data_IF_346264888195
#
_entry.id   IF_346264888195
#
_cell.length_a   1.000
_cell.length_b   1.000
_cell.length_c   1.000
_cell.angle_alpha   90.00
_cell.angle_beta   90.00
_cell.angle_gamma   90.00
#
_symmetry.space_group_name_H-M   'P 1'
#
loop_
_entity.id
_entity.type
_entity.pdbx_description
1 polymer ?
#
# COMPACT_ATOMS: atom_id res chain seq x y z
N UNK A 1 -16.22 -12.81 -1.99
CA UNK A 1 -17.52 -11.71 -1.98
C UNK A 1 -17.09 -11.20 -3.33
N UNK A 2 -18.75 -10.65 -4.30
CA UNK A 2 -18.60 -9.43 -4.70
C UNK A 2 -18.04 -8.24 -4.36
N UNK A 3 -17.11 -7.54 -5.20
CA UNK A 3 -17.16 -5.90 -4.79
C UNK A 3 -18.13 -4.92 -4.84
N UNK A 4 -18.50 -4.49 -3.90
CA UNK A 4 -19.52 -2.93 -3.33
C UNK A 4 -18.86 -2.44 -4.72
N UNK A 5 -20.51 -1.84 -5.50
CA UNK A 5 -20.17 -0.51 -6.22
C UNK A 5 -20.34 0.72 -4.87
N UNK A 6 -19.53 1.22 -6.10
CA UNK A 6 -18.70 2.79 -5.88
C UNK A 6 -19.73 3.55 -4.90
N UNK A 7 -21.06 3.69 -5.29
CA UNK A 7 -22.64 4.35 -4.69
C UNK A 7 -22.64 3.83 -3.56
N UNK A 8 -22.41 2.23 -3.00
CA UNK A 8 -23.05 1.41 -1.89
C UNK A 8 -21.98 1.81 -0.64
N UNK A 9 -20.76 1.94 -0.96
CA UNK A 9 -19.06 2.24 -0.16
C UNK A 9 -18.42 3.23 0.26
N UNK A 10 -18.80 4.72 -0.74
CA UNK A 10 -18.72 5.75 -0.60
C UNK A 10 -18.43 6.27 0.71
N UNK A 11 -19.03 6.22 1.25
CA UNK A 11 -19.63 6.85 2.57
C UNK A 11 -18.29 6.32 3.75
N UNK A 12 -18.24 4.93 3.31
CA UNK A 12 -17.39 4.21 4.26
C UNK A 12 -15.88 4.79 3.68
N UNK A 13 -15.56 4.85 2.38
CA UNK A 13 -14.42 5.21 2.38
C UNK A 13 -14.16 6.56 2.82
N UNK A 14 -14.43 7.69 2.52
CA UNK A 14 -14.47 8.93 2.55
C UNK A 14 -14.39 9.00 4.55
N UNK A 15 -14.66 8.02 4.85
CA UNK A 15 -14.64 8.16 6.09
C UNK A 15 -13.19 7.70 6.95
N UNK A 16 -12.97 6.36 6.11
CA UNK A 16 -11.67 5.80 6.42
C UNK A 16 -10.57 6.52 5.91
N UNK A 17 -10.74 7.20 5.17
CA UNK A 17 -9.65 8.13 4.02
C UNK A 17 -9.33 9.10 4.91
N UNK A 18 -10.30 9.92 5.97
CA UNK A 18 -10.04 10.82 6.64
C UNK A 18 -9.52 10.49 7.98
N UNK A 19 -9.68 9.53 8.55
CA UNK A 19 -8.82 8.73 9.42
C UNK A 19 -7.58 8.88 9.19
N UNK A 20 -7.18 8.21 8.25
CA UNK A 20 -5.83 7.98 7.75
C UNK A 20 -5.04 9.40 7.24
N UNK A 21 -6.14 10.62 6.40
CA UNK A 21 -5.14 11.56 6.45
C UNK A 21 -4.71 12.43 7.90
N UNK A 22 -5.63 12.16 8.60
CA UNK A 22 -5.53 12.92 10.09
C UNK A 22 -4.51 12.09 10.93
N UNK A 23 -4.29 10.91 10.40
CA UNK A 23 -2.73 9.88 11.45
C UNK A 23 -1.78 9.89 10.65
N UNK A 24 -1.57 10.79 8.73
CA UNK A 24 -0.74 10.83 8.02
C UNK A 24 0.26 12.41 8.55
N UNK A 25 -1.49 13.16 8.51
CA UNK A 25 -0.79 14.81 8.77
C UNK A 25 0.27 14.85 10.50
N UNK A 26 -0.40 13.82 11.24
CA UNK A 26 0.75 13.90 12.75
C UNK A 26 2.07 13.57 12.46
N UNK A 27 2.64 12.39 11.51
CA UNK A 27 3.83 11.60 11.07
C UNK A 27 4.30 12.99 9.82
N UNK A 28 3.48 13.77 9.80
CA UNK A 28 4.03 15.48 8.84
C UNK A 28 4.66 14.58 7.48
N UNK A 29 3.89 13.46 7.16
CA UNK A 29 3.87 12.74 5.78
C UNK A 29 2.72 13.99 4.82
N UNK A 30 3.77 14.59 3.93
CA UNK A 30 3.66 15.36 2.89
C UNK A 30 2.27 14.24 1.89
N UNK A 31 1.34 13.90 2.27
CA UNK A 31 0.54 13.65 1.02
C UNK A 31 -0.33 14.34 0.06
N UNK A 32 -0.40 13.45 -1.28
CA UNK A 32 -0.87 13.95 -2.57
C UNK A 32 -2.05 13.48 -2.26
N UNK A 33 -3.21 14.39 -1.95
CA UNK A 33 -4.30 13.53 -1.56
C UNK A 33 -4.91 13.05 -2.82
N UNK A 34 -5.57 11.73 -2.48
CA UNK A 34 -6.59 11.00 -2.93
C UNK A 34 -7.98 10.99 -2.93
N UNK A 35 -8.76 11.33 -3.79
CA UNK A 35 -9.99 10.99 -4.08
C UNK A 35 -11.08 9.96 -3.54
N UNK A 36 -11.82 9.78 -3.18
CA UNK A 36 -12.87 8.37 -2.55
C UNK A 36 -12.76 7.40 -3.74
N UNK A 37 -13.31 8.12 -4.98
CA UNK A 37 -13.24 7.61 -6.48
C UNK A 37 -11.98 7.54 -6.70
N UNK A 38 -10.60 7.96 -6.81
CA UNK A 38 -9.66 7.01 -7.20
C UNK A 38 -9.12 6.44 -6.27
N UNK A 39 -9.13 6.49 -5.17
CA UNK A 39 -9.03 5.02 -4.31
C UNK A 39 -10.00 3.75 -4.55
N UNK A 40 -11.06 4.12 -4.75
CA UNK A 40 -12.12 2.95 -5.54
C UNK A 40 -11.34 2.52 -6.75
N UNK A 41 -11.52 3.49 -7.62
CA UNK A 41 -10.68 3.04 -8.81
C UNK A 41 -9.76 1.96 -8.82
N UNK A 42 -8.18 2.96 -8.07
CA UNK A 42 -7.12 2.00 -8.00
C UNK A 42 -7.56 0.50 -7.08
N UNK A 43 -7.89 0.38 -6.07
CA UNK A 43 -8.37 -0.70 -5.64
C UNK A 43 -9.22 -2.03 -6.06
N UNK A 44 -10.36 -1.21 -7.11
CA UNK A 44 -10.73 -2.36 -7.73
C UNK A 44 -10.37 -2.17 -9.32
N UNK A 45 -9.06 -1.89 -9.77
CA UNK A 45 -8.87 -1.87 -11.14
C UNK A 45 -8.04 -2.98 -11.34
N UNK A 46 -8.06 -3.01 -12.85
CA UNK A 46 -7.17 -4.01 -13.28
C UNK A 46 -5.88 -3.96 -12.70
N UNK A 47 -5.13 -5.55 -12.63
CA UNK A 47 -3.92 -5.77 -11.92
C UNK A 47 -3.00 -6.91 -12.72
N UNK A 48 -1.68 -6.46 -13.06
CA UNK A 48 -0.76 -7.62 -13.45
C UNK A 48 -0.29 -8.92 -12.44
N UNK A 49 -0.63 -8.95 -11.21
CA UNK A 49 -0.39 -10.28 -10.22
C UNK A 49 -2.30 -10.63 -10.08
N UNK A 50 -2.15 -11.79 -10.19
CA UNK A 50 -3.43 -12.62 -9.07
C UNK A 50 -2.99 -12.31 -7.29
N UNK A 51 -3.96 -11.30 -6.61
CA UNK A 51 -3.97 -11.05 -5.54
C UNK A 51 -4.77 -11.55 -4.91
N UNK A 52 -4.90 -12.27 -3.57
CA UNK A 52 -5.25 -12.81 -2.78
C UNK A 52 -6.30 -11.82 -1.89
N UNK A 53 -5.57 -10.86 -1.46
CA UNK A 53 -6.04 -9.73 -1.05
C UNK A 53 -7.22 -8.76 -1.70
N UNK A 54 -8.59 -8.69 -1.21
CA UNK A 54 -9.77 -8.31 -1.82
C UNK A 54 -9.41 -6.89 -1.63
N UNK A 55 -10.77 -6.13 -2.58
CA UNK A 55 -11.07 -4.78 -1.67
C UNK A 55 -11.40 -4.66 -0.18
N UNK A 56 -12.37 -5.50 0.11
CA UNK A 56 -12.61 -5.71 1.50
C UNK A 56 -11.88 -6.04 2.23
N UNK A 57 -10.63 -6.76 2.28
CA UNK A 57 -9.14 -6.60 3.17
C UNK A 57 -8.89 -5.76 3.19
N UNK A 58 -8.13 -5.04 2.46
CA UNK A 58 -7.79 -3.10 2.12
C UNK A 58 -8.47 -3.10 3.03
N UNK A 59 -10.05 -2.39 2.89
CA UNK A 59 -10.73 -1.12 3.48
C UNK A 59 -10.82 -1.59 4.95
N UNK A 60 -10.51 -2.86 5.35
CA UNK A 60 -10.94 -2.84 6.45
C UNK A 60 -9.61 -3.61 7.59
N UNK A 61 -8.71 -3.70 6.90
CA UNK A 61 -7.22 -3.74 7.85
C UNK A 61 -6.52 -2.04 7.45
N UNK A 62 -6.15 -1.70 8.57
CA UNK A 62 -5.83 -0.37 8.80
C UNK A 62 -4.97 -0.20 7.65
N UNK A 63 -3.69 -1.48 8.09
CA UNK A 63 -2.52 -1.01 7.96
C UNK A 63 -2.44 -0.96 6.18
N UNK A 64 -3.27 -2.21 5.89
CA UNK A 64 -3.08 -2.15 4.08
C UNK A 64 -3.86 -1.12 3.60
N UNK A 65 -4.51 -0.64 4.20
CA UNK A 65 -5.51 1.16 3.69
C UNK A 65 -4.52 2.40 3.85
N UNK A 66 -4.01 2.23 4.53
CA UNK A 66 -2.41 3.10 5.26
C UNK A 66 -1.62 2.73 3.88
N UNK A 67 -1.24 1.64 3.61
CA UNK A 67 -0.36 1.17 2.32
C UNK A 67 -0.93 1.77 1.11
N UNK A 68 -2.34 1.69 0.69
CA UNK A 68 -2.94 1.68 -0.68
C UNK A 68 -3.16 3.48 -0.74
N UNK A 69 -3.35 4.28 0.24
CA UNK A 69 -3.14 5.80 0.33
C UNK A 69 -1.65 6.24 -0.07
N UNK A 70 -0.78 5.86 0.58
CA UNK A 70 0.17 6.60 0.70
C UNK A 70 1.10 5.81 -1.04
N UNK A 71 0.66 4.92 -1.59
CA UNK A 71 0.85 4.26 -2.67
C UNK A 71 0.30 4.92 -3.93
N UNK A 72 -0.89 5.38 -3.44
CA UNK A 72 -1.36 6.54 -4.52
C UNK A 72 -1.03 7.86 -4.56
N UNK A 73 -0.52 8.27 -2.95
CA UNK A 73 0.07 9.91 -3.22
C UNK A 73 1.45 9.40 -4.15
N UNK A 74 2.32 8.56 -3.72
CA UNK A 74 3.62 8.62 -4.51
C UNK A 74 3.71 8.37 -6.07
N UNK A 75 2.27 7.33 -6.33
CA UNK A 75 2.43 7.82 -8.04
C UNK A 75 1.89 8.79 -8.37
N UNK A 76 1.01 9.95 -7.78
CA UNK A 76 0.60 10.70 -7.93
C UNK A 76 1.85 12.09 -8.11
N UNK A 77 2.91 11.97 -6.62
CA UNK A 77 3.87 12.95 -7.10
C UNK A 77 4.94 12.35 -8.47
N UNK A 78 5.02 11.19 -8.74
CA UNK A 78 5.34 10.65 -10.03
C UNK A 78 4.92 11.09 -11.06
N UNK A 79 3.49 11.76 -11.01
CA UNK A 79 2.47 12.72 -12.20
C UNK A 79 1.65 11.50 -13.06
N UNK A 80 1.14 10.11 -12.03
CA UNK A 80 0.61 9.43 -12.55
C UNK A 80 -1.00 9.95 -12.26
N UNK A 81 -1.63 9.49 -13.19
CA UNK A 81 -3.09 9.95 -13.13
C UNK A 81 -3.75 8.61 -12.65
N UNK A 82 -4.68 8.22 -11.45
CA UNK A 82 -5.44 7.53 -11.11
C UNK A 82 -6.45 6.78 -10.90
N UNK A 83 -6.89 6.11 -11.88
CA UNK A 83 -8.22 5.38 -12.13
C UNK A 83 -7.78 3.58 -12.41
N UNK A 84 -8.40 2.64 -12.80
CA UNK A 84 -8.62 1.60 -12.84
C UNK A 84 -8.00 0.79 -13.91
N UNK A 85 -6.83 1.39 -14.06
CA UNK A 85 -6.01 1.29 -15.28
C UNK A 85 -4.25 1.30 -15.03
N UNK A 86 -4.28 1.87 -13.60
CA UNK A 86 -3.16 2.99 -12.84
C UNK A 86 -2.02 1.69 -13.11
N UNK A 87 -2.45 0.06 -12.61
CA UNK A 87 -1.71 -0.53 -11.99
C UNK A 87 -1.19 -1.44 -13.92
N UNK A 88 -1.69 -1.53 -14.42
CA UNK A 88 -1.61 -2.24 -15.48
C UNK A 88 -0.50 -1.26 -16.94
N UNK A 89 -0.96 0.49 -17.21
CA UNK A 89 -0.53 1.04 -17.95
C UNK A 89 0.98 2.35 -17.03
N UNK A 90 1.18 1.81 -15.87
CA UNK A 90 2.12 2.31 -14.96
C UNK A 90 3.59 1.63 -15.10
N UNK A 91 4.28 2.28 -15.24
CA UNK A 91 5.80 1.17 -15.73
C UNK A 91 6.32 0.77 -13.83
N UNK A 92 6.57 -0.88 -14.18
CA UNK A 92 6.76 -1.32 -12.98
C UNK A 92 8.14 -0.93 -12.22
N UNK A 93 9.18 0.07 -12.65
CA UNK A 93 9.88 0.79 -11.76
C UNK A 93 9.15 2.00 -11.03
N UNK A 94 8.34 2.45 -11.55
CA UNK A 94 7.25 3.55 -10.60
C UNK A 94 6.70 3.32 -9.55
N UNK A 95 5.53 1.72 -10.18
CA UNK A 95 4.45 1.23 -9.31
C UNK A 95 5.26 0.42 -8.13
N UNK A 96 6.78 0.07 -8.44
CA UNK A 96 7.45 -0.99 -7.13
C UNK A 96 7.97 0.27 -6.48
N UNK A 97 8.45 1.21 -6.80
CA UNK A 97 9.22 2.46 -5.92
C UNK A 97 7.97 3.05 -5.22
N UNK A 98 6.45 3.47 -5.26
CA UNK A 98 5.39 3.29 -5.07
C UNK A 98 5.23 2.76 -3.87
N UNK A 99 5.01 1.44 -4.10
CA UNK A 99 4.90 0.37 -3.17
C UNK A 99 5.60 -0.17 -1.79
N UNK A 100 7.31 0.37 -2.30
CA UNK A 100 7.98 0.11 -0.99
C UNK A 100 8.03 1.12 -0.26
N UNK A 101 7.89 2.27 -1.09
CA UNK A 101 6.93 3.60 0.09
C UNK A 101 6.36 3.45 1.01
N UNK A 102 5.47 2.75 0.50
CA UNK A 102 4.09 2.45 0.79
C UNK A 102 4.28 1.30 2.34
N UNK A 103 5.11 0.39 1.74
CA UNK A 103 5.53 -0.68 3.11
C UNK A 103 6.54 -0.31 4.29
N UNK A 104 7.42 0.87 3.89
CA UNK A 104 8.03 1.16 4.66
C UNK A 104 7.12 1.68 5.78
N UNK A 105 6.98 2.60 5.10
CA UNK A 105 5.88 3.12 6.52
C UNK A 105 4.36 2.56 7.23
N UNK A 106 4.04 1.72 6.18
CA UNK A 106 3.09 0.34 6.43
C UNK A 106 3.92 -0.63 8.07
N UNK A 107 5.24 -0.56 7.90
CA UNK A 107 5.95 -1.65 8.91
C UNK A 107 6.19 -0.63 9.94
N UNK A 108 6.77 0.22 9.88
CA UNK A 108 7.10 1.69 10.46
C UNK A 108 5.55 1.81 11.45
N UNK A 109 4.67 2.27 10.82
CA UNK A 109 3.41 2.53 11.89
C UNK A 109 2.73 1.39 12.60
N UNK A 110 3.02 0.06 11.96
CA UNK A 110 2.73 -1.24 12.72
C UNK A 110 3.83 -1.14 14.53
N UNK A 111 5.06 -1.26 13.93
CA UNK A 111 5.97 -1.15 14.94
C UNK A 111 5.51 -0.26 16.09
N UNK A 112 4.83 1.32 15.89
CA UNK A 112 4.99 2.28 16.49
C UNK A 112 3.55 1.58 17.40
N UNK A 113 2.78 1.11 16.95
CA UNK A 113 1.62 0.41 17.57
C UNK A 113 1.71 -1.03 18.02
N UNK A 114 3.16 -1.52 17.99
CA UNK A 114 3.87 -2.22 18.74
C UNK A 114 2.59 -3.66 18.13
N UNK A 115 2.24 -3.72 16.94
CA UNK A 115 1.50 -5.03 16.67
C UNK A 115 2.75 -5.99 15.61
N UNK A 116 2.97 -6.29 16.42
CA UNK A 116 4.30 -7.30 16.12
C UNK A 116 3.85 -8.20 15.58
N UNK A 117 2.55 -9.18 15.57
CA UNK A 117 2.24 -9.75 14.63
C UNK A 117 2.01 -9.52 13.14
N UNK A 118 1.36 -8.30 12.92
CA UNK A 118 1.05 -7.70 11.84
C UNK A 118 2.77 -7.78 11.03
N UNK A 119 3.93 -6.82 11.26
CA UNK A 119 5.03 -6.90 11.43
C UNK A 119 5.68 -7.86 10.66
N UNK A 120 5.39 -8.89 11.60
CA UNK A 120 5.77 -10.15 11.07
C UNK A 120 4.90 -11.12 9.87
N UNK A 121 3.72 -10.63 9.72
CA UNK A 121 3.55 -11.48 8.88
C UNK A 121 3.86 -10.64 7.62
N UNK A 122 3.94 -9.41 7.38
CA UNK A 122 3.83 -8.74 6.16
C UNK A 122 5.66 -8.89 6.01
N UNK A 123 6.31 -8.46 6.90
CA UNK A 123 7.40 -8.90 6.74
C UNK A 123 8.07 -10.59 6.30
N UNK A 124 7.63 -11.24 6.50
CA UNK A 124 7.65 -12.59 6.15
C UNK A 124 6.80 -12.63 4.60
N UNK A 125 6.00 -11.94 4.12
CA UNK A 125 5.52 -11.59 2.64
C UNK A 125 6.49 -11.19 1.77
N UNK A 126 6.91 -9.79 2.39
CA UNK A 126 8.03 -8.83 1.97
C UNK A 126 9.47 -9.85 1.28
N UNK A 127 9.70 -10.83 2.32
CA UNK A 127 11.23 -11.78 2.15
C UNK A 127 10.75 -12.78 1.16
N UNK A 128 9.32 -13.31 1.00
CA UNK A 128 9.08 -13.58 -0.02
C UNK A 128 9.13 -13.05 -1.83
N UNK A 129 8.23 -12.18 -1.97
CA UNK A 129 8.75 -11.20 -2.71
C UNK A 129 9.60 -10.59 -3.49
N UNK A 130 10.79 -10.15 -2.59
CA UNK A 130 11.82 -9.99 -2.90
C UNK A 130 12.87 -11.19 -3.35
N UNK A 131 12.65 -12.50 -3.17
CA UNK A 131 12.79 -13.69 -3.88
C UNK A 131 12.41 -14.20 -4.97
N UNK A 132 11.23 -13.90 -5.31
CA UNK A 132 10.10 -14.99 -5.76
C UNK A 132 9.30 -13.70 -6.95
N UNK A 133 9.20 -12.77 -7.16
CA UNK A 133 8.17 -11.77 -7.03
C UNK A 133 9.39 -11.43 -9.07
N UNK A 134 9.11 -12.08 -10.19
CA UNK A 134 9.37 -11.70 -11.28
C UNK A 134 9.17 -10.28 -11.89
N UNK A 135 8.06 -9.67 -10.99
CA UNK A 135 7.94 -8.24 -11.62
C UNK A 135 8.73 -7.28 -11.42
N UNK A 136 9.50 -7.50 -9.96
CA UNK A 136 10.39 -6.46 -9.15
C UNK A 136 11.46 -6.30 -10.09
N UNK A 137 11.61 -4.68 -10.46
CA UNK A 137 12.62 -4.78 -11.02
C UNK A 137 14.30 -4.63 -10.22
N UNK A 138 14.99 -4.79 -11.12
CA UNK A 138 16.19 -5.20 -10.75
C UNK A 138 16.89 -4.08 -9.46
N UNK A 139 16.45 -2.86 -10.24
CA UNK A 139 17.17 -1.82 -9.77
C UNK A 139 16.64 -1.34 -8.31
N UNK A 140 15.49 -1.71 -8.08
CA UNK A 140 14.99 -1.93 -6.25
C UNK A 140 15.01 -2.72 -5.68
N UNK A 141 15.70 -3.60 -5.85
CA UNK A 141 15.81 -5.31 -4.97
C UNK A 141 16.44 -4.70 -3.83
N UNK A 142 17.90 -3.74 -3.95
CA UNK A 142 17.91 -2.79 -3.07
C UNK A 142 17.24 -2.10 -1.66
N UNK A 143 16.61 -1.32 -2.64
CA UNK A 143 15.41 -0.72 -1.23
C UNK A 143 14.75 -1.80 -0.89
N UNK A 144 14.68 -2.71 -1.25
CA UNK A 144 13.50 -3.61 -0.93
C UNK A 144 14.45 -4.37 0.24
N UNK A 145 15.67 -4.48 0.29
CA UNK A 145 16.35 -5.60 0.98
C UNK A 145 16.80 -4.43 2.32
N UNK A 146 16.81 -2.93 2.28
CA UNK A 146 17.14 -2.26 3.34
C UNK A 146 15.76 -2.33 4.44
N UNK A 147 14.72 -2.28 3.00
CA UNK A 147 13.60 -2.20 3.94
C UNK A 147 13.36 -3.39 4.92
N UNK A 148 13.88 -4.61 4.12
CA UNK A 148 13.65 -5.96 5.26
C UNK A 148 15.05 -5.98 6.13
N UNK A 149 16.02 -5.35 6.29
CA UNK A 149 16.84 -5.14 7.11
C UNK A 149 16.57 -4.60 8.37
N UNK A 150 15.81 -3.36 7.87
CA UNK A 150 14.95 -2.65 9.36
C UNK A 150 14.73 -2.99 10.38
N UNK A 151 13.77 -3.87 9.70
CA UNK A 151 12.65 -4.49 10.66
C UNK A 151 12.90 -5.81 11.26
N UNK A 152 14.16 -6.45 10.42
CA UNK A 152 14.41 -7.71 11.13
C UNK A 152 14.56 -8.04 12.36
N UNK A 153 14.78 -7.09 12.78
CA UNK A 153 15.35 -7.47 14.61
C UNK A 153 14.10 -7.67 15.39
N UNK A 154 12.69 -6.86 14.80
CA UNK A 154 11.83 -6.85 15.59
C UNK A 154 10.87 -8.48 15.50
N UNK A 155 11.31 -9.06 14.39
CA UNK A 155 10.72 -10.55 14.31
C UNK A 155 10.72 -11.51 15.60
N UNK A 156 11.22 -11.63 16.18
CA UNK A 156 11.75 -12.22 17.34
C UNK A 156 11.07 -11.97 18.82
N UNK A 157 10.28 -10.42 18.47
CA UNK A 157 9.22 -9.70 19.30
C UNK A 157 7.99 -9.97 19.67
#
# INVERSE_FOLDING_TARGET
MVTPSYEEIQEIIEFRLDQVIELLNEFEYKLNECTPKELYDYLTGENFKETKITFLDRLGNEYLFLHSIIEISELKEAGIEINNKTIVDTSKEVLYSAHLKAMDYELGYSLILEDYYWLKHRLAQHARDIKNDVNMPDSLKGKAMEIYDTFIEYKDY
#
